data_IF_201541401579
#
_entry.id   IF_201541401579
#
_cell.length_a   1.000
_cell.length_b   1.000
_cell.length_c   1.000
_cell.angle_alpha   90.00
_cell.angle_beta   90.00
_cell.angle_gamma   90.00
#
_symmetry.space_group_name_H-M   'P 1'
#
loop_
_entity.id
_entity.type
_entity.pdbx_description
1 polymer ?
#
# COMPACT_ATOMS: atom_id res chain seq x y z
N UNK A 1 30.17 -49.25 -57.27
CA UNK A 1 30.10 -47.76 -57.04
C UNK A 1 29.37 -47.61 -55.97
N UNK A 2 29.36 -47.82 -54.17
CA UNK A 2 28.98 -47.57 -53.48
C UNK A 2 29.70 -47.20 -52.45
N UNK A 3 29.75 -45.66 -52.27
CA UNK A 3 30.20 -45.44 -50.45
C UNK A 3 30.83 -43.99 -50.81
N UNK A 4 31.36 -43.22 -51.69
CA UNK A 4 31.42 -41.59 -51.60
C UNK A 4 30.43 -40.88 -51.15
N UNK A 5 29.48 -41.02 -51.46
CA UNK A 5 27.96 -40.51 -50.86
C UNK A 5 27.52 -40.60 -49.33
N UNK A 6 28.60 -41.91 -48.57
CA UNK A 6 27.90 -42.20 -47.25
C UNK A 6 29.72 -41.28 -46.18
N UNK A 7 30.56 -41.50 -46.39
CA UNK A 7 31.12 -40.42 -45.54
C UNK A 7 31.59 -39.42 -45.24
N UNK A 8 30.91 -38.58 -46.25
CA UNK A 8 30.82 -37.03 -46.37
C UNK A 8 29.73 -36.51 -45.63
N UNK A 9 28.73 -37.53 -45.57
CA UNK A 9 27.20 -37.48 -44.90
C UNK A 9 27.68 -38.13 -43.49
N UNK A 10 28.21 -39.30 -43.42
CA UNK A 10 28.38 -39.35 -41.70
C UNK A 10 29.39 -38.57 -41.49
N UNK A 11 30.07 -38.17 -41.49
CA UNK A 11 31.20 -36.67 -41.36
C UNK A 11 30.63 -35.45 -41.39
N UNK A 12 29.16 -35.00 -41.72
CA UNK A 12 28.77 -33.91 -40.72
C UNK A 12 27.74 -34.19 -40.63
N UNK A 13 26.78 -35.26 -40.56
CA UNK A 13 25.63 -35.79 -39.16
C UNK A 13 26.94 -36.12 -38.01
N UNK A 14 27.81 -36.11 -37.92
CA UNK A 14 28.61 -36.59 -36.53
C UNK A 14 29.05 -34.97 -36.18
N UNK A 15 29.02 -34.03 -36.91
CA UNK A 15 29.74 -32.69 -36.22
C UNK A 15 28.43 -31.62 -36.25
N UNK A 16 27.26 -32.02 -36.80
CA UNK A 16 26.04 -31.57 -36.66
C UNK A 16 25.13 -32.04 -35.12
N UNK A 17 26.15 -33.50 -34.92
CA UNK A 17 25.05 -33.89 -33.46
C UNK A 17 26.05 -33.61 -32.60
N UNK A 18 27.54 -33.02 -32.60
CA UNK A 18 28.17 -32.70 -31.56
C UNK A 18 27.91 -31.05 -31.68
N UNK A 19 27.40 -30.65 -32.59
CA UNK A 19 26.73 -29.11 -32.42
C UNK A 19 25.74 -28.78 -31.92
N UNK A 20 24.77 -29.57 -31.86
CA UNK A 20 23.22 -30.18 -31.29
C UNK A 20 23.82 -30.31 -29.68
N UNK A 21 24.51 -31.41 -29.51
CA UNK A 21 24.46 -31.19 -27.97
C UNK A 21 25.26 -30.57 -27.03
N UNK A 22 26.45 -29.38 -27.95
CA UNK A 22 27.27 -28.35 -27.35
C UNK A 22 25.99 -26.99 -26.94
N UNK A 23 25.03 -27.29 -27.98
CA UNK A 23 23.91 -26.10 -27.58
C UNK A 23 23.02 -26.33 -26.84
N UNK A 24 22.57 -27.62 -26.57
CA UNK A 24 21.70 -28.50 -25.39
C UNK A 24 22.58 -28.31 -24.08
N UNK A 25 23.40 -28.40 -24.03
CA UNK A 25 24.82 -28.54 -22.61
C UNK A 25 24.93 -26.66 -22.58
N UNK A 26 25.12 -25.80 -23.49
CA UNK A 26 25.02 -24.51 -22.75
C UNK A 26 23.58 -23.83 -22.60
N UNK A 27 22.38 -24.58 -22.69
CA UNK A 27 21.25 -24.11 -22.57
C UNK A 27 21.04 -24.74 -21.18
N UNK A 28 21.24 -25.74 -20.73
CA UNK A 28 21.24 -26.42 -19.34
C UNK A 28 21.95 -25.54 -18.58
N UNK A 29 23.00 -25.25 -18.94
CA UNK A 29 24.20 -24.22 -18.08
C UNK A 29 22.97 -22.51 -17.90
N UNK A 30 22.84 -22.17 -18.78
CA UNK A 30 21.92 -21.18 -18.62
C UNK A 30 20.84 -21.28 -17.91
N UNK A 31 20.48 -22.23 -17.70
CA UNK A 31 19.39 -23.19 -17.09
C UNK A 31 19.78 -22.99 -15.54
N UNK A 32 20.77 -23.51 -15.10
CA UNK A 32 21.25 -23.79 -13.97
C UNK A 32 21.92 -22.15 -13.52
N UNK A 33 22.44 -22.10 -13.97
CA UNK A 33 22.94 -20.61 -13.69
C UNK A 33 21.75 -19.36 -13.60
N UNK A 34 20.88 -19.34 -14.41
CA UNK A 34 19.55 -18.38 -14.04
C UNK A 34 18.79 -18.74 -12.98
N UNK A 35 18.27 -19.90 -12.78
CA UNK A 35 17.80 -20.71 -11.91
C UNK A 35 16.39 -20.95 -12.89
N UNK A 36 15.99 -20.69 -14.35
CA UNK A 36 15.16 -20.29 -14.90
C UNK A 36 15.09 -21.25 -16.04
N UNK A 37 13.75 -22.11 -16.10
CA UNK A 37 13.60 -23.01 -16.88
C UNK A 37 13.42 -22.55 -18.30
N UNK A 38 12.58 -21.14 -18.34
CA UNK A 38 12.05 -20.26 -19.60
C UNK A 38 12.65 -18.98 -19.34
N UNK A 39 14.35 -18.77 -20.39
CA UNK A 39 14.74 -18.03 -20.42
C UNK A 39 14.47 -17.01 -22.05
N UNK A 40 13.80 -17.53 -22.52
CA UNK A 40 13.35 -16.82 -24.08
C UNK A 40 12.05 -17.06 -24.35
N UNK A 41 10.83 -16.54 -24.52
CA UNK A 41 9.24 -16.06 -25.40
C UNK A 41 10.04 -17.95 -26.80
N UNK A 42 11.23 -17.98 -27.01
CA UNK A 42 11.01 -19.23 -27.89
C UNK A 42 10.92 -20.72 -27.04
N UNK A 43 11.31 -20.52 -26.14
CA UNK A 43 11.39 -21.91 -25.68
C UNK A 43 10.38 -22.44 -24.90
N UNK A 44 9.44 -22.03 -24.55
CA UNK A 44 8.05 -22.31 -24.60
C UNK A 44 6.81 -21.18 -24.61
N UNK A 45 6.15 -20.60 -25.47
CA UNK A 45 5.89 -19.35 -26.16
C UNK A 45 4.28 -19.22 -25.15
N UNK A 46 3.59 -20.58 -24.51
CA UNK A 46 2.49 -20.45 -24.04
C UNK A 46 3.13 -20.45 -22.79
N UNK A 47 4.04 -20.97 -22.16
CA UNK A 47 4.73 -21.04 -20.42
C UNK A 47 5.04 -19.64 -20.00
N UNK A 48 5.84 -18.75 -21.66
CA UNK A 48 6.10 -17.49 -21.54
C UNK A 48 4.43 -16.55 -21.32
N UNK A 49 4.01 -16.99 -22.26
CA UNK A 49 2.54 -15.93 -22.36
C UNK A 49 1.80 -15.89 -20.99
N UNK A 50 2.01 -17.06 -19.90
CA UNK A 50 0.91 -17.51 -18.86
C UNK A 50 2.35 -16.28 -17.88
N UNK A 51 3.35 -16.40 -18.11
CA UNK A 51 4.11 -16.28 -16.96
C UNK A 51 4.29 -14.13 -17.09
N UNK A 52 3.82 -14.03 -18.50
CA UNK A 52 3.87 -12.32 -18.95
C UNK A 52 2.74 -12.04 -18.08
N UNK A 53 1.58 -12.64 -18.03
CA UNK A 53 0.33 -12.52 -17.62
C UNK A 53 0.27 -12.57 -15.73
N UNK A 54 0.67 -13.30 -15.28
CA UNK A 54 0.87 -13.37 -13.79
C UNK A 54 1.85 -12.55 -13.66
N UNK A 55 2.95 -12.09 -13.82
CA UNK A 55 3.36 -10.54 -13.85
C UNK A 55 3.24 -9.23 -13.52
N UNK A 56 2.35 -9.09 -14.88
CA UNK A 56 1.24 -7.67 -14.64
C UNK A 56 0.37 -8.12 -13.79
N UNK A 57 0.05 -9.11 -13.52
CA UNK A 57 -1.49 -9.04 -12.51
C UNK A 57 -0.31 -8.76 -11.20
N UNK A 58 0.34 -9.34 -10.96
CA UNK A 58 1.30 -8.70 -9.43
C UNK A 58 1.76 -7.80 -9.66
N UNK A 59 2.35 -7.21 -10.20
CA UNK A 59 2.83 -5.69 -10.16
C UNK A 59 1.35 -4.64 -9.92
N UNK A 60 0.77 -5.31 -10.66
CA UNK A 60 -0.97 -4.43 -10.95
C UNK A 60 -1.45 -4.41 -9.18
N UNK A 61 -1.25 -5.69 -8.81
CA UNK A 61 -1.70 -5.99 -7.28
C UNK A 61 -0.44 -5.33 -6.59
N UNK A 62 0.70 -5.82 -6.63
CA UNK A 62 1.40 -4.74 -5.66
C UNK A 62 1.22 -3.51 -5.88
N UNK A 63 0.93 -2.37 -6.53
CA UNK A 63 0.48 -1.29 -7.38
C UNK A 63 -0.48 -0.88 -5.92
N UNK A 64 -1.66 -1.56 -6.45
CA UNK A 64 -3.02 -1.67 -5.35
C UNK A 64 -2.83 -1.80 -4.18
N UNK A 65 -1.24 -2.68 -3.40
CA UNK A 65 -1.42 -2.11 -2.12
C UNK A 65 -0.29 -0.97 -1.59
N UNK A 66 0.29 -0.37 -2.34
CA UNK A 66 0.80 0.52 -2.39
C UNK A 66 -0.15 1.54 -1.58
N UNK A 67 -1.11 1.52 -2.65
CA UNK A 67 -2.22 2.17 -2.45
C UNK A 67 -3.14 2.45 -1.22
N UNK A 68 -3.63 1.22 -0.91
CA UNK A 68 -3.73 0.78 0.15
C UNK A 68 -2.82 1.18 1.12
N UNK A 69 -1.77 1.22 1.50
CA UNK A 69 -0.91 1.56 2.48
C UNK A 69 -1.00 3.09 2.45
N UNK A 70 -0.79 3.69 1.77
CA UNK A 70 -1.15 5.27 1.97
C UNK A 70 -2.30 5.88 2.44
N UNK A 71 -3.40 4.63 1.92
CA UNK A 71 -4.59 4.75 2.84
C UNK A 71 -4.59 4.76 3.97
N UNK A 72 -3.86 4.19 4.20
CA UNK A 72 -3.94 3.37 6.04
C UNK A 72 -3.00 4.59 6.56
N UNK A 73 -1.62 4.80 6.00
CA UNK A 73 -1.13 6.12 6.47
C UNK A 73 -2.20 7.40 6.79
N UNK A 74 -3.19 7.57 5.91
CA UNK A 74 -4.23 8.72 6.00
C UNK A 74 -5.14 8.35 6.70
N UNK A 75 -5.31 7.11 6.67
CA UNK A 75 -6.50 6.81 7.53
C UNK A 75 -6.10 6.87 9.33
N UNK A 76 -4.94 6.44 9.67
CA UNK A 76 -4.33 6.52 10.93
C UNK A 76 -4.12 7.75 11.18
N UNK A 77 -3.26 8.43 10.66
CA UNK A 77 -3.21 9.78 10.85
C UNK A 77 -4.70 10.95 11.10
N UNK A 78 -5.19 10.35 10.58
CA UNK A 78 -7.15 11.30 10.54
C UNK A 78 -7.29 10.63 12.19
N UNK A 79 -7.34 8.84 12.46
CA UNK A 79 -7.93 8.75 13.78
C UNK A 79 -7.22 9.17 14.70
N UNK A 80 -6.09 9.26 14.76
CA UNK A 80 -4.48 9.70 15.80
C UNK A 80 -5.17 11.06 16.11
N UNK A 81 -5.46 11.90 15.03
CA UNK A 81 -5.80 13.53 15.27
C UNK A 81 -7.18 13.65 15.45
N UNK A 82 -8.34 12.65 15.52
CA UNK A 82 -9.66 12.39 15.81
C UNK A 82 -9.42 12.37 17.60
N UNK A 83 -8.43 11.35 17.94
CA UNK A 83 -8.33 10.85 19.44
C UNK A 83 -7.94 12.05 20.41
N UNK A 84 -7.16 12.53 19.64
CA UNK A 84 -6.55 13.72 20.36
C UNK A 84 -7.64 14.99 20.66
N UNK A 85 -8.46 15.18 19.91
CA UNK A 85 -9.47 16.19 19.61
C UNK A 85 -10.74 15.73 20.88
N UNK A 86 -10.67 14.32 20.50
CA UNK A 86 -12.10 13.86 21.68
C UNK A 86 -11.17 14.42 23.25
N UNK A 87 -9.92 13.81 23.27
CA UNK A 87 -9.17 13.66 24.52
C UNK A 87 -9.10 15.82 24.87
N UNK A 88 -8.93 16.63 24.34
CA UNK A 88 -9.14 17.86 24.44
C UNK A 88 -10.35 18.53 24.47
N UNK A 89 -11.51 17.68 24.45
CA UNK A 89 -12.78 18.31 24.63
C UNK A 89 -12.85 17.71 25.48
N UNK A 90 -12.90 16.46 25.83
CA UNK A 90 -13.26 15.96 27.57
C UNK A 90 -12.05 16.73 28.32
N UNK A 91 -11.11 17.45 28.36
CA UNK A 91 -9.85 18.40 29.34
C UNK A 91 -11.15 19.80 29.19
N UNK A 92 -11.97 19.78 28.16
CA UNK A 92 -13.04 20.80 28.29
C UNK A 92 -13.59 21.09 29.23
N UNK A 93 -14.76 19.84 28.78
CA UNK A 93 -16.11 19.34 29.92
C UNK A 93 -15.19 19.80 31.18
N UNK A 94 -14.19 18.81 31.59
CA UNK A 94 -13.95 18.95 33.18
C UNK A 94 -13.60 20.22 33.53
N UNK A 95 -12.90 21.46 32.73
CA UNK A 95 -13.56 22.48 33.22
C UNK A 95 -14.39 23.21 33.48
N UNK A 96 -15.14 22.82 32.55
CA UNK A 96 -16.54 23.01 32.25
C UNK A 96 -17.52 23.08 34.01
N UNK A 97 -17.43 21.67 33.84
CA UNK A 97 -17.95 21.24 35.40
C UNK A 97 -17.10 22.00 36.88
N UNK A 98 -15.97 21.94 36.59
CA UNK A 98 -15.30 22.76 37.64
C UNK A 98 -15.33 24.42 37.92
N UNK A 99 -15.90 24.96 36.63
CA UNK A 99 -16.23 26.58 36.03
C UNK A 99 -17.84 26.51 36.65
N UNK A 100 -18.73 25.36 36.44
CA UNK A 100 -20.13 25.31 37.09
C UNK A 100 -20.28 25.05 38.83
N UNK A 101 -19.00 24.94 38.85
CA UNK A 101 -19.01 24.51 40.99
C UNK A 101 -18.39 25.21 41.45
N UNK A 102 -16.99 26.60 41.00
CA UNK A 102 -15.88 27.00 41.31
C UNK A 102 -16.33 28.35 40.86
N UNK A 103 -17.18 28.67 39.75
CA UNK A 103 -17.21 29.80 39.20
C UNK A 103 -17.89 31.00 39.62
N UNK A 104 -18.88 30.30 40.46
CA UNK A 104 -19.71 31.64 41.42
C UNK A 104 -19.22 32.10 42.71
N UNK A 105 -17.87 31.32 42.78
CA UNK A 105 -17.30 31.42 44.22
C UNK A 105 -15.99 32.61 43.81
N UNK A 106 -15.18 33.08 42.97
CA UNK A 106 -14.32 34.05 42.73
C UNK A 106 -14.13 34.29 41.49
N UNK A 107 -14.43 36.07 40.91
CA UNK A 107 -14.14 36.21 39.45
C UNK A 107 -12.73 35.77 38.86
N UNK A 108 -11.44 35.91 39.56
CA UNK A 108 -10.52 34.94 39.66
C UNK A 108 -10.41 33.66 38.97
N UNK A 109 -10.83 32.55 39.72
CA UNK A 109 -10.86 31.79 39.55
C UNK A 109 -11.68 31.27 38.00
N UNK A 110 -12.60 31.95 37.65
CA UNK A 110 -13.68 31.80 36.20
C UNK A 110 -12.75 31.95 35.39
N UNK A 111 -11.85 33.41 35.24
CA UNK A 111 -10.83 33.64 34.30
C UNK A 111 -9.98 33.02 34.35
N UNK A 112 -9.40 32.19 34.99
CA UNK A 112 -8.16 31.06 35.00
C UNK A 112 -8.79 30.02 34.27
N UNK A 113 -9.78 29.34 34.57
CA UNK A 113 -10.38 28.42 34.05
C UNK A 113 -10.78 29.08 32.33
N UNK A 114 -11.80 30.01 32.51
CA UNK A 114 -11.86 30.72 30.67
C UNK A 114 -10.70 30.54 29.80
N UNK A 115 -9.42 31.11 30.43
CA UNK A 115 -8.31 30.99 29.88
C UNK A 115 -7.44 29.76 29.60
N UNK A 116 -8.02 29.01 30.50
CA UNK A 116 -7.67 27.55 29.83
C UNK A 116 -8.04 26.79 28.64
N UNK A 117 -9.54 27.12 28.70
CA UNK A 117 -10.50 26.77 27.60
C UNK A 117 -10.34 27.37 26.16
N UNK A 118 -9.65 28.44 26.29
CA UNK A 118 -9.34 29.70 24.98
C UNK A 118 -7.97 28.70 24.01
N UNK A 119 -7.32 28.46 25.36
CA UNK A 119 -6.19 27.55 24.89
C UNK A 119 -6.46 26.32 24.52
N UNK A 120 -7.75 25.23 24.75
CA UNK A 120 -7.85 24.30 24.21
C UNK A 120 -8.67 24.35 22.77
N UNK A 121 -9.68 25.65 23.12
CA UNK A 121 -10.21 26.20 21.58
C UNK A 121 -8.96 25.96 20.59
N UNK A 122 -7.63 27.05 20.85
CA UNK A 122 -6.65 27.00 20.39
C UNK A 122 -5.91 25.38 19.48
N UNK A 123 -5.87 24.73 20.41
CA UNK A 123 -5.40 23.34 20.31
C UNK A 123 -6.47 22.70 19.55
N UNK A 124 -7.56 22.54 19.67
CA UNK A 124 -8.83 22.64 18.75
C UNK A 124 -8.64 22.96 17.05
N UNK A 125 -8.03 23.98 17.05
CA UNK A 125 -8.11 24.67 15.80
C UNK A 125 -7.24 24.13 15.26
N UNK A 126 -6.02 24.12 15.54
CA UNK A 126 -4.59 23.76 15.63
C UNK A 126 -4.71 21.86 14.53
N UNK A 127 -5.24 21.11 15.25
CA UNK A 127 -5.85 19.71 15.32
C UNK A 127 -6.93 19.73 14.02
N UNK A 128 -7.61 20.80 13.92
CA UNK A 128 -8.39 20.71 12.79
C UNK A 128 -8.09 20.98 11.59
N UNK A 129 -6.78 21.90 11.54
CA UNK A 129 -6.38 21.79 11.06
C UNK A 129 -4.76 21.39 10.26
N UNK A 130 -4.98 20.33 10.81
CA UNK A 130 -3.24 19.12 10.70
C UNK A 130 -3.71 18.50 9.09
N UNK A 131 -2.54 18.98 8.06
CA UNK A 131 -2.40 18.41 7.11
C UNK A 131 -1.38 17.93 6.97
N UNK A 132 -1.33 15.94 5.91
CA UNK A 132 -0.80 15.37 5.03
C UNK A 132 -0.61 16.03 4.34
N UNK A 133 0.96 15.73 3.74
CA UNK A 133 1.14 15.88 2.38
C UNK A 133 1.44 17.28 1.60
N UNK A 134 0.78 18.45 2.49
CA UNK A 134 0.27 19.42 2.18
C UNK A 134 -1.25 19.71 1.73
N UNK A 135 -1.78 18.39 1.97
CA UNK A 135 -3.12 18.76 1.79
C UNK A 135 -4.61 18.15 3.48
N UNK A 136 -5.34 19.53 3.79
CA UNK A 136 -5.82 18.84 4.92
C UNK A 136 -6.49 17.53 4.90
N UNK A 137 -6.49 17.10 6.19
CA UNK A 137 -7.27 15.61 6.44
C UNK A 137 -8.83 16.22 6.71
N UNK A 138 -9.37 17.36 7.00
CA UNK A 138 -10.38 17.87 7.30
C UNK A 138 -11.48 18.62 6.59
N UNK A 139 -10.61 19.01 5.64
CA UNK A 139 -11.14 20.02 3.94
C UNK A 139 -11.63 19.34 2.62
N UNK A 140 -11.71 18.30 3.01
CA UNK A 140 -11.67 17.43 1.62
C UNK A 140 -10.76 17.42 0.81
N UNK A 141 -11.22 18.16 -0.55
CA UNK A 141 -10.40 18.57 -1.70
C UNK A 141 -10.30 19.88 -1.99
N UNK A 142 -10.50 20.70 -1.00
CA UNK A 142 -10.21 22.22 -0.60
C UNK A 142 -8.80 22.94 -1.06
N UNK A 143 -8.53 23.66 -1.80
CA UNK A 143 -7.54 24.14 -2.36
C UNK A 143 -7.59 25.26 -1.77
N UNK A 144 -7.65 25.85 -0.70
CA UNK A 144 -7.07 26.91 0.31
C UNK A 144 -6.16 26.43 1.44
N UNK A 145 -6.07 25.15 1.59
CA UNK A 145 -4.88 24.59 2.58
C UNK A 145 -5.26 24.26 3.69
N UNK A 146 -6.26 25.34 4.28
CA UNK A 146 -6.83 25.12 5.70
C UNK A 146 -8.25 24.91 5.60
N UNK A 147 -8.57 23.91 6.98
CA UNK A 147 -9.94 23.36 7.22
C UNK A 147 -10.83 24.54 7.97
N UNK A 148 -10.20 25.14 8.27
CA UNK A 148 -10.89 26.01 9.90
C UNK A 148 -10.53 27.32 9.62
N UNK A 149 -10.97 28.39 9.27
CA UNK A 149 -10.33 29.99 9.35
C UNK A 149 -10.72 30.68 10.70
N UNK A 150 -10.16 31.15 11.46
CA UNK A 150 -10.75 31.75 12.63
C UNK A 150 -10.59 33.44 12.49
N UNK A 151 -11.73 34.21 11.50
CA UNK A 151 -12.40 34.98 11.12
C UNK A 151 -13.02 36.03 12.76
N UNK A 152 -12.26 36.13 13.22
CA UNK A 152 -13.12 37.26 14.34
C UNK A 152 -14.18 36.14 14.73
N UNK A 153 -14.16 34.71 14.97
CA UNK A 153 -15.25 34.05 15.74
C UNK A 153 -16.57 33.39 14.55
N UNK A 154 -15.78 33.73 13.26
CA UNK A 154 -16.87 32.61 13.01
C UNK A 154 -16.55 31.34 12.26
N UNK A 155 -15.48 30.99 12.66
CA UNK A 155 -15.14 29.80 12.24
C UNK A 155 -16.08 28.61 11.21
N UNK A 156 -15.80 29.62 10.12
CA UNK A 156 -16.01 29.18 8.46
C UNK A 156 -15.12 28.05 8.06
N UNK A 157 -15.74 26.71 7.55
CA UNK A 157 -14.81 25.57 7.17
C UNK A 157 -15.19 25.96 5.79
N UNK A 158 -13.85 26.08 5.54
CA UNK A 158 -13.20 25.83 4.25
C UNK A 158 -13.25 24.58 3.17
N UNK A 159 -14.21 23.83 3.82
CA UNK A 159 -14.19 22.48 2.70
C UNK A 159 -15.58 22.48 2.03
N UNK A 160 -15.23 21.69 0.56
CA UNK A 160 -16.26 21.14 0.08
C UNK A 160 -17.22 20.12 0.49
N UNK A 161 -18.93 20.19 0.94
CA UNK A 161 -19.65 19.62 0.92
C UNK A 161 -19.76 18.52 0.17
N UNK A 162 -19.50 16.88 0.71
CA UNK A 162 -19.62 16.06 -0.02
C UNK A 162 -18.31 15.87 -1.38
N UNK A 163 -17.20 16.68 -1.08
CA UNK A 163 -16.18 16.34 -1.72
C UNK A 163 -15.48 15.07 -1.13
N UNK A 164 -15.04 14.22 -2.07
CA UNK A 164 -14.26 12.94 -1.05
C UNK A 164 -12.90 13.01 -1.69
N UNK A 165 -11.97 12.22 -0.64
CA UNK A 165 -10.24 12.17 -0.85
C UNK A 165 -10.47 10.73 -1.29
N UNK A 166 -10.59 10.16 -2.27
CA UNK A 166 -10.59 8.39 -2.40
C UNK A 166 -9.24 8.00 -2.85
N UNK A 167 -9.14 6.94 -2.19
CA UNK A 167 -7.61 6.35 -2.54
C UNK A 167 -8.28 5.31 -3.48
N UNK A 168 -7.64 4.69 -4.89
CA UNK A 168 -8.00 3.47 -5.25
C UNK A 168 -7.01 2.32 -4.31
N UNK A 169 -7.57 1.05 -4.18
CA UNK A 169 -6.68 0.54 -3.28
C UNK A 169 -7.02 -0.82 -4.03
N UNK A 170 -7.49 -1.22 -5.08
CA UNK A 170 -7.93 -2.13 -5.99
C UNK A 170 -8.42 -1.95 -7.55
N UNK A 171 -8.68 -3.13 -8.09
CA UNK A 171 -9.14 -2.93 -9.52
C UNK A 171 -10.71 -1.91 -9.67
N UNK A 172 -11.52 -2.14 -8.75
CA UNK A 172 -12.74 -1.58 -8.37
C UNK A 172 -12.72 -1.20 -7.19
N UNK A 173 -11.89 -0.82 -6.06
CA UNK A 173 -12.43 -0.73 -5.04
C UNK A 173 -11.55 0.88 -4.47
N UNK A 174 -12.37 1.68 -4.01
CA UNK A 174 -11.95 3.26 -3.54
C UNK A 174 -12.55 3.31 -2.56
N UNK A 175 -11.63 3.88 -1.20
CA UNK A 175 -12.04 4.19 0.05
C UNK A 175 -11.53 6.19 0.10
N UNK A 176 -12.63 5.85 0.84
CA UNK A 176 -12.44 7.54 1.39
C UNK A 176 -11.75 7.67 2.81
N UNK A 177 -10.44 8.69 2.31
CA UNK A 177 -9.61 8.57 3.40
C UNK A 177 -9.45 9.86 4.36
N UNK A 178 -10.51 10.95 3.96
CA UNK A 178 -10.62 12.35 4.24
C UNK A 178 -11.93 12.41 5.74
N UNK A 179 -11.90 12.77 6.58
CA UNK A 179 -13.06 13.11 7.08
C UNK A 179 -13.50 14.85 6.69
N UNK A 180 -14.93 14.75 6.68
CA UNK A 180 -15.89 16.10 6.84
C UNK A 180 -15.78 16.49 8.12
N UNK A 181 -14.46 17.91 8.32
CA UNK A 181 -14.40 18.64 9.16
C UNK A 181 -16.05 19.44 10.09
N UNK A 182 -16.90 19.81 9.13
CA UNK A 182 -18.38 20.24 9.64
C UNK A 182 -18.98 18.99 10.40
N UNK A 183 -19.06 17.54 10.08
CA UNK A 183 -19.26 16.57 10.60
C UNK A 183 -18.89 16.36 12.15
N UNK A 184 -17.45 16.66 12.12
CA UNK A 184 -16.95 16.80 13.33
C UNK A 184 -16.71 17.86 14.26
N UNK A 185 -16.33 18.93 13.68
CA UNK A 185 -16.58 19.93 14.54
C UNK A 185 -17.30 21.58 14.55
N UNK A 186 -18.49 20.68 13.91
CA UNK A 186 -19.09 22.00 13.56
C UNK A 186 -19.16 22.93 12.91
N UNK A 187 -19.77 23.97 12.40
CA UNK A 187 -19.75 25.15 11.47
C UNK A 187 -20.07 26.37 12.39
N UNK A 188 -19.36 27.29 12.11
CA UNK A 188 -19.88 28.59 12.25
C UNK A 188 -20.51 28.61 14.13
N UNK A 189 -21.51 29.18 14.32
CA UNK A 189 -22.11 29.25 15.41
C UNK A 189 -22.36 27.99 16.40
N UNK A 190 -22.38 26.87 15.51
CA UNK A 190 -22.61 25.50 16.31
C UNK A 190 -21.60 24.91 16.70
N UNK A 191 -20.13 25.46 15.97
CA UNK A 191 -19.39 24.68 15.97
C UNK A 191 -18.63 24.49 17.25
N UNK A 192 -17.59 23.69 18.01
CA UNK A 192 -17.53 23.16 18.97
C UNK A 192 -16.31 24.53 19.86
N UNK A 193 -15.23 25.05 18.54
CA UNK A 193 -15.24 26.41 18.98
C UNK A 193 -15.49 27.01 19.90
N UNK A 194 -16.63 28.06 18.90
CA UNK A 194 -17.41 28.96 19.05
C UNK A 194 -18.40 28.55 20.47
N UNK A 195 -18.85 26.70 20.86
CA UNK A 195 -19.24 26.41 21.90
C UNK A 195 -18.12 26.70 22.98
N UNK A 196 -16.94 26.64 23.27
CA UNK A 196 -15.39 26.77 23.37
C UNK A 196 -15.61 27.97 24.28
N UNK A 197 -15.44 29.02 23.31
CA UNK A 197 -15.67 30.47 23.09
C UNK A 197 -16.97 31.57 24.17
N UNK A 198 -18.34 30.70 23.95
CA UNK A 198 -19.38 31.13 24.64
C UNK A 198 -19.41 30.43 25.75
N UNK A 199 -19.03 29.42 26.31
CA UNK A 199 -18.78 29.11 27.97
C UNK A 199 -17.15 29.81 28.39
N UNK A 200 -16.43 29.71 28.03
CA UNK A 200 -15.15 31.05 28.25
C UNK A 200 -16.13 32.66 28.47
N UNK A 201 -16.38 33.17 27.89
CA UNK A 201 -17.72 34.48 28.18
C UNK A 201 -18.66 34.20 29.17
N UNK A 202 -19.43 33.13 29.26
CA UNK A 202 -19.99 33.10 30.16
C UNK A 202 -19.60 33.05 31.37
N UNK A 203 -18.54 32.23 31.66
CA UNK A 203 -17.73 32.29 32.91
C UNK A 203 -17.24 33.75 33.58
N UNK A 204 -16.78 34.29 32.46
CA UNK A 204 -16.33 35.61 32.82
C UNK A 204 -17.34 36.51 33.40
N UNK A 205 -18.41 36.06 32.33
CA UNK A 205 -19.49 36.66 32.93
C UNK A 205 -20.58 36.50 34.41
N UNK A 206 -19.71 35.88 34.52
CA UNK A 206 -20.53 35.18 36.07
C UNK A 206 -22.09 34.40 35.62
N UNK A 207 -21.86 33.63 34.66
CA UNK A 207 -23.17 33.10 33.91
C UNK A 207 -22.65 31.56 34.30
N UNK A 208 -24.08 30.88 34.78
CA UNK A 208 -23.67 29.27 35.28
C UNK A 208 -23.72 28.62 33.99
N UNK A 209 -22.53 27.66 33.64
CA UNK A 209 -22.47 27.33 32.60
C UNK A 209 -23.02 25.69 32.82
N UNK A 210 -23.80 25.36 34.13
CA UNK A 210 -23.96 23.65 33.69
C UNK A 210 -24.81 23.16 32.44
N UNK A 211 -25.54 24.06 31.90
CA UNK A 211 -26.62 23.83 30.65
C UNK A 211 -25.57 23.62 29.41
N UNK A 212 -24.62 24.08 29.18
CA UNK A 212 -23.02 24.24 28.61
C UNK A 212 -22.71 22.79 28.58
N UNK A 213 -23.13 21.57 29.21
CA UNK A 213 -22.49 20.52 29.23
C UNK A 213 -23.37 19.38 28.51
N UNK A 214 -24.21 19.39 28.29
CA UNK A 214 -25.08 18.94 27.23
C UNK A 214 -24.56 18.77 25.92
N UNK A 215 -24.54 20.41 25.33
CA UNK A 215 -23.57 20.67 24.16
C UNK A 215 -22.54 19.64 23.97
N UNK A 216 -21.38 19.73 24.90
CA UNK A 216 -20.64 19.56 24.58
C UNK A 216 -20.57 18.06 24.33
N UNK A 217 -21.32 17.16 25.10
CA UNK A 217 -21.58 15.63 25.09
C UNK A 217 -21.72 15.53 23.78
N UNK A 218 -22.62 16.44 23.16
CA UNK A 218 -23.22 15.70 22.01
C UNK A 218 -22.51 16.18 21.03
N UNK A 219 -21.58 17.06 21.30
CA UNK A 219 -20.30 17.43 20.43
C UNK A 219 -19.31 16.23 20.87
N UNK A 220 -18.82 15.21 21.96
CA UNK A 220 -18.36 14.01 22.41
C UNK A 220 -18.77 13.02 21.19
N UNK A 221 -20.28 13.09 21.13
CA UNK A 221 -20.93 11.48 20.59
C UNK A 221 -20.78 11.99 19.05
N UNK A 222 -20.54 13.01 18.66
CA UNK A 222 -20.82 13.91 16.64
C UNK A 222 -19.47 13.23 16.59
N UNK A 223 -18.36 13.85 17.14
CA UNK A 223 -16.79 13.31 17.21
C UNK A 223 -16.59 11.77 17.23
N UNK A 224 -17.15 10.89 18.52
CA UNK A 224 -17.18 9.31 18.65
C UNK A 224 -17.54 8.98 16.94
N UNK A 225 -18.54 8.98 16.72
CA UNK A 225 -19.62 8.39 15.71
C UNK A 225 -18.83 9.17 14.13
N UNK A 226 -17.88 9.97 14.19
CA UNK A 226 -17.35 9.94 13.59
C UNK A 226 -15.60 9.39 13.14
N UNK A 227 -15.18 9.24 14.27
CA UNK A 227 -14.34 8.04 14.72
C UNK A 227 -14.63 6.84 14.38
N UNK A 228 -15.88 6.28 14.58
CA UNK A 228 -16.30 4.91 14.14
C UNK A 228 -16.51 4.80 12.96
N UNK A 229 -16.38 5.49 12.21
CA UNK A 229 -16.97 5.81 10.57
C UNK A 229 -15.32 5.79 10.07
N UNK A 230 -14.49 6.23 10.30
CA UNK A 230 -13.10 6.33 10.28
C UNK A 230 -12.63 4.79 10.10
N UNK A 231 -12.36 4.36 11.56
CA UNK A 231 -12.20 2.99 12.03
C UNK A 231 -12.62 1.89 11.05
N UNK A 232 -13.85 1.83 10.53
CA UNK A 232 -14.79 0.83 9.75
C UNK A 232 -14.01 0.79 8.44
N UNK A 233 -13.51 1.80 7.95
CA UNK A 233 -12.51 2.40 6.69
C UNK A 233 -11.13 1.85 6.65
N UNK A 234 -10.82 2.08 8.04
CA UNK A 234 -9.07 1.31 8.32
C UNK A 234 -9.26 -0.04 8.14
N UNK A 235 -10.58 -0.32 9.32
CA UNK A 235 -10.62 -1.69 9.16
C UNK A 235 -10.82 -2.69 7.36
N UNK A 236 -11.46 -1.85 6.63
CA UNK A 236 -11.70 -2.04 5.12
C UNK A 236 -10.44 -2.11 4.50
N UNK A 237 -9.43 -1.55 4.39
CA UNK A 237 -8.13 -1.05 4.13
C UNK A 237 -7.20 -2.29 4.54
N UNK A 238 -7.29 -2.16 5.92
CA UNK A 238 -6.61 -3.76 6.37
C UNK A 238 -6.99 -5.24 5.62
N UNK A 239 -8.26 -5.60 4.99
CA UNK A 239 -8.61 -6.51 5.12
C UNK A 239 -8.20 -6.44 3.50
N UNK A 240 -7.98 -5.45 2.64
CA UNK A 240 -7.88 -5.53 1.55
C UNK A 240 -6.23 -5.47 1.23
N UNK A 241 -5.14 -4.67 1.99
CA UNK A 241 -3.63 -5.26 2.09
C UNK A 241 -4.07 -6.49 2.73
N UNK A 242 -4.58 -7.65 3.42
CA UNK A 242 -4.07 -8.89 3.40
C UNK A 242 -4.43 -9.61 2.32
N UNK A 243 -5.89 -9.39 1.35
CA UNK A 243 -6.51 -10.18 0.40
C UNK A 243 -5.42 -9.86 -0.36
N UNK A 244 -4.58 -8.81 -0.67
CA UNK A 244 -3.72 -8.12 -1.89
C UNK A 244 -2.00 -8.90 -1.70
N UNK A 245 -1.97 -8.97 -0.14
CA UNK A 245 -0.65 -9.72 -0.09
C UNK A 245 -0.92 -11.16 -0.49
N UNK A 246 -1.73 -11.53 0.16
CA UNK A 246 -1.98 -13.40 -0.39
C UNK A 246 -2.34 -13.50 -2.31
N UNK A 247 -2.94 -12.60 -2.65
CA UNK A 247 -2.99 -12.74 -4.03
C UNK A 247 -1.28 -12.46 -4.82
N UNK A 248 -0.20 -11.68 -4.06
CA UNK A 248 0.71 -11.37 -4.61
C UNK A 248 1.74 -12.79 -3.96
N UNK A 249 1.34 -13.49 -3.03
CA UNK A 249 2.02 -14.72 -2.85
C UNK A 249 1.23 -15.79 -3.70
N UNK A 250 0.07 -15.73 -4.22
CA UNK A 250 -0.04 -17.05 -4.85
C UNK A 250 0.18 -16.48 -6.22
N UNK A 251 0.27 -15.77 -6.78
CA UNK A 251 0.90 -14.97 -8.30
C UNK A 251 2.27 -15.18 -8.31
N UNK A 252 3.23 -15.48 -7.14
CA UNK A 252 4.35 -15.60 -7.11
C UNK A 252 4.74 -16.77 -7.21
N UNK A 253 4.09 -17.86 -6.78
CA UNK A 253 4.00 -19.08 -6.80
C UNK A 253 3.73 -19.37 -8.14
N UNK A 254 2.70 -19.42 -9.01
CA UNK A 254 2.20 -19.53 -9.87
C UNK A 254 3.19 -19.34 -11.17
N UNK A 255 4.31 -17.72 -10.94
CA UNK A 255 5.40 -17.27 -11.47
C UNK A 255 6.67 -18.60 -11.34
N UNK A 256 7.06 -18.73 -10.33
CA UNK A 256 7.90 -20.06 -9.96
C UNK A 256 7.60 -21.21 -10.48
N UNK A 257 6.29 -21.78 -10.36
CA UNK A 257 6.09 -22.91 -10.65
C UNK A 257 6.36 -23.21 -12.74
N UNK A 258 6.08 -22.13 -13.25
CA UNK A 258 6.35 -21.93 -14.69
C UNK A 258 7.51 -21.50 -14.95
N UNK A 259 8.48 -21.01 -14.27
CA UNK A 259 9.89 -20.34 -14.29
C UNK A 259 10.43 -20.76 -13.93
N UNK A 260 10.69 -21.83 -12.82
CA UNK A 260 11.91 -21.90 -11.70
C UNK A 260 12.11 -23.14 -12.25
N UNK A 261 13.38 -23.42 -12.39
CA UNK A 261 13.81 -25.29 -12.72
C UNK A 261 13.73 -26.05 -11.27
N UNK A 262 13.67 -27.50 -11.46
CA UNK A 262 13.95 -28.53 -10.53
C UNK A 262 15.47 -28.35 -10.76
N UNK A 263 16.39 -28.12 -9.57
CA UNK A 263 17.37 -27.97 -9.81
C UNK A 263 18.01 -29.60 -9.92
N UNK A 264 17.54 -30.43 -9.15
CA UNK A 264 18.25 -31.63 -9.48
C UNK A 264 18.11 -32.13 -10.11
N UNK A 265 16.97 -32.24 -10.86
CA UNK A 265 16.80 -32.48 -12.12
C UNK A 265 17.22 -31.91 -13.52
N UNK A 266 17.84 -31.40 -13.28
CA UNK A 266 18.71 -30.07 -14.19
C UNK A 266 19.86 -30.12 -13.74
N UNK A 267 20.59 -30.51 -12.49
CA UNK A 267 21.87 -31.25 -12.38
C UNK A 267 22.13 -32.72 -13.17
N UNK A 268 21.49 -33.43 -12.78
CA UNK A 268 21.36 -34.66 -13.51
C UNK A 268 21.16 -34.66 -14.99
N UNK A 269 20.28 -34.10 -15.51
CA UNK A 269 20.12 -33.65 -17.26
C UNK A 269 21.35 -33.30 -17.98
N UNK A 270 22.25 -31.89 -16.96
CA UNK A 270 23.65 -31.65 -17.22
C UNK A 270 24.84 -32.57 -17.10
N UNK A 271 24.70 -33.19 -16.33
CA UNK A 271 25.90 -34.34 -15.63
C UNK A 271 25.08 -35.83 -16.97
N UNK A 272 23.66 -35.85 -17.24
CA UNK A 272 23.79 -36.70 -18.48
C UNK A 272 23.95 -36.40 -19.96
N UNK A 273 24.16 -34.86 -20.07
CA UNK A 273 24.61 -34.41 -21.40
C UNK A 273 26.30 -34.26 -21.95
N UNK A 274 26.85 -34.01 -20.25
CA UNK A 274 28.12 -33.92 -20.52
C UNK A 274 28.86 -35.38 -20.73
N UNK A 275 28.32 -36.40 -20.07
CA UNK A 275 28.28 -37.89 -20.30
C UNK A 275 28.31 -38.27 -21.91
N UNK A 276 26.98 -38.26 -22.22
CA UNK A 276 27.04 -38.07 -23.66
C UNK A 276 27.89 -37.25 -25.03
N UNK A 277 28.20 -35.97 -24.32
CA UNK A 277 28.98 -35.14 -25.20
C UNK A 277 30.07 -36.03 -25.31
N UNK A 278 30.91 -36.45 -24.24
CA UNK A 278 31.88 -37.24 -24.04
C UNK A 278 32.31 -38.39 -24.26
N UNK A 279 31.18 -39.26 -24.54
CA UNK A 279 30.85 -40.66 -25.60
C UNK A 279 30.57 -40.24 -26.89
N UNK A 280 30.14 -39.63 -27.31
CA UNK A 280 30.14 -38.82 -28.82
C UNK A 280 31.21 -38.26 -29.47
N UNK A 281 32.00 -37.58 -28.49
CA UNK A 281 33.13 -37.55 -28.88
C UNK A 281 34.26 -38.58 -29.15
N UNK A 282 34.24 -39.16 -28.50
CA UNK A 282 34.85 -40.68 -28.65
C UNK A 282 34.40 -41.44 -29.80
N UNK A 283 33.25 -41.63 -30.15
CA UNK A 283 32.84 -42.19 -31.01
C UNK A 283 33.04 -41.29 -32.82
N UNK A 284 32.21 -39.98 -32.36
CA UNK A 284 33.15 -39.22 -33.79
C UNK A 284 34.66 -39.41 -33.93
N UNK A 285 35.54 -39.51 -33.20
CA UNK A 285 37.09 -39.98 -33.59
C UNK A 285 37.54 -41.25 -33.63
N UNK A 286 36.71 -41.81 -33.64
CA UNK A 286 36.60 -43.86 -34.05
C UNK A 286 35.95 -43.59 -35.44
N UNK A 287 35.33 -42.58 -36.11
CA UNK A 287 34.58 -42.49 -37.19
C UNK A 287 35.11 -41.45 -38.13
N UNK A 288 35.88 -40.53 -37.13
CA UNK A 288 36.68 -39.64 -38.52
C UNK A 288 38.40 -40.20 -38.50
N UNK A 289 38.91 -40.85 -37.80
CA UNK A 289 39.70 -42.03 -38.61
C UNK A 289 40.04 -42.74 -39.43
N UNK A 290 40.14 -42.15 -40.74
CA UNK A 290 40.74 -42.72 -41.79
C UNK A 290 41.42 -44.18 -40.82
N UNK A 291 41.04 -45.60 -41.51
CA UNK A 291 41.31 -46.96 -41.44
C UNK A 291 42.08 -46.39 -42.53
N UNK A 292 43.64 -46.73 -42.10
CA UNK A 292 44.61 -46.69 -43.30
C UNK A 292 44.50 -47.82 -44.17
N UNK A 293 43.39 -48.99 -44.21
CA UNK A 293 43.21 -50.06 -45.37
C UNK A 293 42.53 -49.25 -46.46
N UNK A 294 41.17 -48.19 -46.22
CA UNK A 294 40.48 -47.27 -46.86
C UNK A 294 41.23 -46.46 -47.41
N UNK A 295 42.39 -46.46 -47.69
CA UNK A 295 43.49 -45.19 -48.46
C UNK A 295 44.25 -46.43 -49.68
N UNK A 296 44.10 -47.73 -49.59
CA UNK A 296 44.68 -48.82 -49.79
C UNK A 296 43.96 -49.41 -50.95
N UNK A 297 42.61 -49.62 -50.92
CA UNK A 297 41.67 -50.22 -52.04
C UNK A 297 41.44 -49.45 -53.24
#
# INVERSE_FOLDING_TARGET
MINRVTQQTVQRSTLANLQMNLARGATLQAQMSSGKLITKASDDPNAAGRSMTLRAERTAASQALRNAQDGESWLSQLDNTMQQSISVLQRARDLTVQGASDGSGSTASADAIATELEGIRDSMLDLANTTLNGRSLFAGTSADGVAFDDASGGYTWHGVAGATVDRRIGEDATVRVDADGAAMYGEGSSSVFALLDSIAADLRAGVNVSDRLSAIDDRLDSMTSSISNVGIRAKQVSDVQDSLTLKIQNLTAGVSDLEDIDLAKTVMDLQMQEVTYQGALGAAAKVLQPTLMDFLS
#
